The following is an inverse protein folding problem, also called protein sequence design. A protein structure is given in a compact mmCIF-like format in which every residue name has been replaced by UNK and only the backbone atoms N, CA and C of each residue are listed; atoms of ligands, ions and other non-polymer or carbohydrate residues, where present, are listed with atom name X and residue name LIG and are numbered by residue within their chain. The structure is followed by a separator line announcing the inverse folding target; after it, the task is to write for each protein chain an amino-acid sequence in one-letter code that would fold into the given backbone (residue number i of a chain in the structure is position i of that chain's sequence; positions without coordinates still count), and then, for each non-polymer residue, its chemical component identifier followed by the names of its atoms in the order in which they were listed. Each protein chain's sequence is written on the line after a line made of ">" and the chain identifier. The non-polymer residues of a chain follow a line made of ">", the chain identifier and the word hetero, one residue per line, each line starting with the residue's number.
data_IF_874837739215
#
_entry.id   IF_874837739215
#
_cell.length_a   1.000
_cell.length_b   1.000
_cell.length_c   1.000
_cell.angle_alpha   90.00
_cell.angle_beta   90.00
_cell.angle_gamma   90.00
#
_symmetry.space_group_name_H-M   'P 1'
#
loop_
_entity.id
_entity.type
_entity.pdbx_description
1 polymer ?
#
# COMPACT_ATOMS: atom_id res chain seq x y z
N UNK A 1 13.43 7.68 5.46
CA UNK A 1 13.43 7.20 6.92
C UNK A 1 12.06 6.33 6.70
N UNK A 2 12.09 5.09 6.79
CA UNK A 2 10.88 4.31 6.68
C UNK A 2 9.75 3.82 7.92
N UNK A 3 8.78 4.27 8.27
CA UNK A 3 8.03 3.12 9.32
C UNK A 3 7.10 2.63 9.19
N UNK A 4 6.78 1.57 9.58
CA UNK A 4 5.64 0.20 9.40
C UNK A 4 4.81 0.45 10.39
N UNK A 5 3.67 0.63 10.18
CA UNK A 5 2.22 0.63 11.26
C UNK A 5 1.20 0.30 10.75
N UNK A 6 0.38 -1.01 11.92
CA UNK A 6 -0.44 -1.47 11.70
C UNK A 6 -2.04 -0.43 11.22
N UNK A 7 -2.61 -0.61 10.26
CA UNK A 7 -4.00 -0.16 9.74
C UNK A 7 -5.17 -0.63 11.23
N UNK A 8 -5.35 0.31 11.66
CA UNK A 8 -6.25 0.16 12.33
C UNK A 8 -7.85 -0.14 11.87
N UNK A 9 -8.35 0.77 10.78
CA UNK A 9 -9.76 0.93 10.60
C UNK A 9 -9.72 0.30 9.05
N UNK A 10 -9.76 -0.23 8.96
CA UNK A 10 -9.82 -1.31 7.17
C UNK A 10 -10.56 0.11 6.39
N UNK A 11 -12.20 0.80 6.89
CA UNK A 11 -12.65 1.10 6.13
C UNK A 11 -12.37 2.74 5.54
N UNK A 12 -12.02 3.34 7.40
CA UNK A 12 -11.47 4.56 6.98
C UNK A 12 -10.56 4.50 6.34
N UNK A 13 -9.39 3.84 6.40
CA UNK A 13 -7.82 3.72 5.81
C UNK A 13 -8.38 3.76 4.12
N UNK A 14 -9.33 3.09 3.46
CA UNK A 14 -9.31 3.31 2.23
C UNK A 14 -9.97 4.53 1.78
N UNK A 15 -10.91 5.13 2.37
CA UNK A 15 -11.03 6.87 2.28
C UNK A 15 -9.95 8.19 2.38
N UNK A 16 -9.11 7.35 3.40
CA UNK A 16 -8.30 9.00 4.16
C UNK A 16 -7.05 8.43 2.72
N UNK A 17 -6.52 7.21 2.12
CA UNK A 17 -5.45 6.99 1.23
C UNK A 17 -5.90 7.65 -0.04
N UNK A 18 -7.34 7.26 -0.40
CA UNK A 18 -8.00 7.71 -1.52
C UNK A 18 -8.50 8.88 -1.60
N UNK A 19 -8.09 9.53 -0.46
CA UNK A 19 -8.53 10.92 -0.77
C UNK A 19 -7.16 11.66 -1.55
N UNK A 20 -7.82 12.97 -2.06
CA UNK A 20 -7.26 13.55 -3.30
C UNK A 20 -7.27 15.22 -2.23
N UNK A 21 -6.40 15.84 -1.48
CA UNK A 21 -6.53 16.86 -1.22
C UNK A 21 -6.25 18.00 -2.48
N UNK A 22 -7.24 19.11 -2.21
CA UNK A 22 -7.25 20.38 -3.18
C UNK A 22 -6.00 20.68 -3.55
N UNK A 23 -4.83 20.76 -2.77
CA UNK A 23 -3.81 21.18 -2.86
C UNK A 23 -2.85 20.08 -3.91
N UNK A 24 -3.09 19.33 -4.72
CA UNK A 24 -2.78 18.30 -5.36
C UNK A 24 -2.99 18.34 -7.15
N UNK A 25 -4.71 19.15 -6.89
CA UNK A 25 -5.27 19.36 -8.72
C UNK A 25 -4.07 20.05 -9.13
N UNK A 26 -3.23 21.35 -8.75
CA UNK A 26 -2.63 22.20 -9.37
C UNK A 26 -1.62 21.74 -10.42
N UNK A 27 -0.68 20.33 -10.01
CA UNK A 27 0.32 19.86 -10.50
C UNK A 27 0.27 18.61 -11.49
N UNK A 28 -1.19 18.04 -11.60
CA UNK A 28 -1.52 17.32 -12.98
C UNK A 28 -1.11 15.37 -12.52
N UNK A 29 -0.60 15.31 -11.20
CA UNK A 29 -0.31 14.23 -11.34
C UNK A 29 -1.72 13.17 -10.22
N UNK A 30 -1.70 11.84 -10.60
CA UNK A 30 -2.57 11.55 -9.12
C UNK A 30 -1.62 11.81 -7.97
N UNK A 31 -2.13 11.92 -7.13
CA UNK A 31 -1.59 11.63 -5.22
C UNK A 31 -1.25 10.58 -5.08
N UNK A 32 -2.67 9.46 -5.97
CA UNK A 32 -2.39 8.46 -5.26
C UNK A 32 -2.59 7.36 -6.21
N UNK A 33 -2.08 6.03 -5.71
CA UNK A 33 -2.35 4.78 -7.04
C UNK A 33 -2.69 3.46 -6.34
N UNK A 34 -3.33 2.01 -6.69
CA UNK A 34 -4.03 1.40 -6.64
C UNK A 34 -3.15 0.45 -7.16
N UNK A 35 -1.68 -0.39 -6.23
CA UNK A 35 -0.76 -0.56 -7.12
C UNK A 35 -0.61 -2.05 -6.51
N UNK A 36 0.59 -3.52 -7.16
CA UNK A 36 1.16 -4.24 -6.57
C UNK A 36 -0.09 -5.56 -7.55
N UNK A 37 0.51 -6.64 -8.00
CA UNK A 37 0.16 -7.89 -8.56
C UNK A 37 -1.15 -8.03 -8.27
N UNK A 38 -1.27 -8.07 -6.68
CA UNK A 38 -3.02 -8.16 -6.40
C UNK A 38 -3.82 -7.87 -6.69
N UNK A 39 -3.50 -5.93 -7.02
CA UNK A 39 -4.60 -5.17 -7.45
C UNK A 39 -4.96 -5.62 -8.92
N UNK A 40 -3.63 -5.97 -9.73
CA UNK A 40 -3.61 -6.39 -11.21
C UNK A 40 -4.76 -7.21 -11.32
N UNK A 41 -4.25 -8.24 -10.71
CA UNK A 41 -5.11 -9.70 -10.61
C UNK A 41 -6.76 -9.50 -10.23
N UNK A 42 -7.52 -8.61 -9.60
CA UNK A 42 -8.09 -8.20 -9.34
C UNK A 42 -9.12 -7.11 -10.18
N UNK A 43 -7.97 -6.38 -11.03
CA UNK A 43 -8.53 -5.68 -11.96
C UNK A 43 -8.65 -3.89 -11.60
N UNK A 44 -8.03 -3.75 -9.89
CA UNK A 44 -8.26 -2.53 -9.58
C UNK A 44 -7.55 -1.65 -9.48
N UNK A 45 -6.07 -2.22 -10.29
CA UNK A 45 -4.75 -1.31 -10.32
C UNK A 45 -4.61 0.21 -10.97
N UNK A 46 -4.29 0.67 -10.54
CA UNK A 46 -3.77 1.89 -11.27
C UNK A 46 -4.05 3.57 -10.45
N UNK A 47 -3.79 4.38 -11.27
CA UNK A 47 -4.01 6.21 -10.50
C UNK A 47 -5.14 6.32 -9.88
N UNK A 48 -5.72 7.19 -8.92
CA UNK A 48 -7.17 7.39 -8.67
C UNK A 48 -6.82 9.28 -8.88
N UNK A 49 -7.53 8.87 -9.62
CA UNK A 49 -8.33 10.79 -10.33
C UNK A 49 -9.17 11.75 -9.87
N UNK A 50 -10.04 10.74 -9.05
CA UNK A 50 -11.69 11.39 -8.60
C UNK A 50 -12.63 11.14 -9.31
N UNK A 51 -12.40 9.88 -10.51
CA UNK A 51 -13.45 9.14 -11.30
C UNK A 51 -14.28 8.25 -10.63
N UNK A 52 -15.68 8.08 -11.25
CA UNK A 52 -16.42 7.34 -10.71
C UNK A 52 -16.01 5.77 -10.73
N UNK A 53 -15.15 5.76 -11.51
CA UNK A 53 -14.89 4.36 -11.89
C UNK A 53 -13.47 4.18 -10.69
N UNK A 54 -12.58 5.33 -10.27
CA UNK A 54 -11.61 5.38 -8.72
C UNK A 54 -12.42 5.33 -7.90
N UNK A 55 -13.55 6.12 -7.61
CA UNK A 55 -14.48 5.68 -6.35
C UNK A 55 -14.92 4.18 -6.60
N UNK A 56 -15.40 3.52 -7.58
CA UNK A 56 -15.04 1.87 -7.47
C UNK A 56 -13.89 0.86 -6.94
N UNK A 57 -13.15 1.23 -7.93
CA UNK A 57 -12.24 0.79 -7.05
C UNK A 57 -11.22 1.09 -6.14
N UNK A 58 -11.70 2.23 -5.62
CA UNK A 58 -11.02 2.24 -3.91
C UNK A 58 -12.07 1.77 -2.83
N UNK A 59 -13.37 1.76 -3.32
CA UNK A 59 -14.12 0.65 -2.43
C UNK A 59 -13.80 -0.33 -2.49
N UNK A 60 -13.19 -1.07 -3.30
CA UNK A 60 -13.19 -2.33 -4.03
C UNK A 60 -11.56 -2.50 -3.03
N UNK A 61 -10.32 -1.57 -3.32
CA UNK A 61 -9.47 -1.65 -2.01
C UNK A 61 -9.91 -1.38 -0.93
N UNK A 62 -10.89 -1.02 -0.61
CA UNK A 62 -11.37 -1.32 1.36
C UNK A 62 -12.09 -2.30 1.36
N UNK A 63 -12.57 -3.10 0.46
CA UNK A 63 -13.19 -4.34 0.41
C UNK A 63 -11.95 -5.57 0.85
N UNK A 64 -11.01 -5.41 0.09
CA UNK A 64 -9.50 -6.33 0.43
C UNK A 64 -8.71 -5.74 1.75
N UNK A 65 -8.96 -4.72 2.39
CA UNK A 65 -8.24 -4.28 3.03
C UNK A 65 -9.32 -4.42 5.09
N UNK A 66 -10.44 -4.95 4.19
CA UNK A 66 -11.46 -5.31 5.33
C UNK A 66 -11.42 -6.87 5.05
N UNK A 67 -10.77 -8.07 4.49
CA UNK A 67 -10.25 -9.27 4.13
C UNK A 67 -11.26 -10.21 3.28
N UNK A 68 -12.12 -9.21 2.74
CA UNK A 68 -13.39 -9.38 1.63
C UNK A 68 -12.90 -9.34 0.20
N UNK A 69 -12.81 -10.68 -0.40
CA UNK A 69 -12.46 -10.47 -2.17
C UNK A 69 -13.35 -10.98 -3.03
N UNK A 70 -13.51 -10.63 -3.74
CA UNK A 70 -14.58 -10.54 -4.44
C UNK A 70 -16.53 -11.02 -4.24
N UNK A 71 -16.46 -10.25 -2.77
CA UNK A 71 -17.27 -10.25 -1.73
C UNK A 71 -17.41 -11.49 -0.94
N UNK A 72 -15.81 -12.77 -1.03
CA UNK A 72 -16.13 -13.65 -0.06
C UNK A 72 -15.15 -13.14 1.45
N UNK A 73 -15.49 -13.38 2.82
CA UNK A 73 -14.45 -13.14 3.82
C UNK A 73 -13.38 -14.18 3.40
N UNK A 74 -11.85 -13.77 3.64
CA UNK A 74 -11.23 -15.02 3.61
C UNK A 74 -10.43 -14.29 5.18
N UNK A 75 -9.95 -15.55 5.83
CA UNK A 75 -9.53 -15.55 7.36
C UNK A 75 -10.95 -15.27 8.32
N UNK A 76 -10.20 -14.52 9.44
CA UNK A 76 -11.41 -14.53 10.48
C UNK A 76 -11.27 -12.93 10.73
N UNK A 77 -12.65 -12.40 10.41
CA UNK A 77 -12.71 -11.09 10.05
C UNK A 77 -12.85 -10.27 11.35
N UNK A 78 -13.23 -11.25 13.17
CA UNK A 78 -12.99 -11.10 14.38
C UNK A 78 -11.59 -10.01 14.50
N UNK A 79 -10.70 -11.23 14.16
CA UNK A 79 -9.46 -10.98 14.73
C UNK A 79 -7.97 -10.89 13.42
N UNK A 80 -8.69 -10.87 12.70
CA UNK A 80 -7.75 -10.36 11.63
C UNK A 80 -7.19 -8.89 11.57
N UNK A 81 -5.94 -8.95 10.97
CA UNK A 81 -4.82 -7.64 10.87
C UNK A 81 -5.27 -7.28 9.42
N UNK A 82 -6.37 -5.69 9.48
CA UNK A 82 -6.32 -5.34 8.13
C UNK A 82 -5.15 -4.55 7.14
N UNK A 83 -3.78 -4.51 7.57
CA UNK A 83 -2.84 -4.24 6.87
C UNK A 83 -2.02 -3.10 7.44
N UNK A 84 -0.80 -3.33 6.72
CA UNK A 84 0.14 -2.08 7.57
C UNK A 84 0.23 -1.23 6.40
N UNK A 85 0.83 0.13 7.06
CA UNK A 85 0.76 1.38 6.20
C UNK A 85 2.37 1.45 6.25
N UNK A 86 3.09 1.14 5.28
CA UNK A 86 4.75 1.42 5.44
C UNK A 86 4.42 2.99 4.51
N UNK A 87 5.08 3.70 5.65
CA UNK A 87 5.46 5.51 5.09
C UNK A 87 6.65 5.50 4.95
N UNK A 88 7.18 6.29 3.41
CA UNK A 88 8.20 6.34 2.83
C UNK A 88 8.78 7.98 3.47
N UNK A 89 9.63 8.71 3.93
CA UNK A 89 9.71 10.17 4.49
C UNK A 89 11.19 10.62 3.81
N UNK A 90 10.70 11.81 3.16
CA UNK A 90 11.87 12.28 2.33
C UNK A 90 12.98 13.19 3.42
N UNK A 91 14.15 13.59 3.52
CA UNK A 91 14.47 14.25 4.98
C UNK A 91 14.00 15.34 4.19
N UNK A 92 13.96 16.31 5.53
CA UNK A 92 13.32 17.53 5.50
C UNK A 92 13.99 18.62 4.28
N UNK A 93 15.53 18.57 4.19
CA UNK A 93 15.96 19.23 3.64
C UNK A 93 15.54 18.93 2.24
N UNK A 94 14.89 17.56 1.58
CA UNK A 94 14.94 17.34 0.27
C UNK A 94 13.40 17.68 -0.02
N UNK A 95 12.62 17.98 0.97
CA UNK A 95 11.13 18.33 1.39
C UNK A 95 10.91 19.70 0.71
N UNK A 96 12.08 20.67 1.35
CA UNK A 96 11.89 22.02 1.13
C UNK A 96 12.50 22.74 -0.02
N UNK A 97 13.35 21.79 -1.06
CA UNK A 97 14.33 21.85 -2.36
C UNK A 97 13.21 21.12 -3.48
N UNK A 98 12.42 20.27 -3.04
CA UNK A 98 11.51 19.47 -3.68
C UNK A 98 9.68 20.72 -3.98
N UNK A 99 9.78 21.34 -2.85
CA UNK A 99 8.80 22.63 -3.23
C UNK A 99 9.11 23.64 -4.56
N UNK A 100 10.50 23.68 -4.24
CA UNK A 100 10.74 24.93 -5.44
C UNK A 100 11.59 23.80 -6.60
N UNK A 101 11.88 22.66 -6.75
CA UNK A 101 12.46 21.86 -7.77
C UNK A 101 11.90 20.99 -8.39
N UNK A 102 10.84 20.97 -9.54
CA UNK A 102 9.69 19.70 -9.68
C UNK A 102 10.56 18.87 -10.39
N UNK A 103 11.93 18.43 -10.57
CA UNK A 103 12.35 17.61 -11.05
C UNK A 103 13.07 16.85 -9.71
N UNK A 104 12.88 17.28 -8.90
CA UNK A 104 13.23 15.99 -7.51
C UNK A 104 11.51 15.52 -7.10
N UNK A 105 10.62 16.30 -7.32
CA UNK A 105 9.73 14.75 -7.53
C UNK A 105 9.66 13.76 -8.51
N UNK A 106 10.04 13.96 -9.91
CA UNK A 106 10.25 12.36 -10.28
C UNK A 106 11.39 11.76 -9.43
N UNK A 107 12.18 12.30 -8.83
CA UNK A 107 13.33 11.59 -7.81
C UNK A 107 12.40 10.60 -6.80
N UNK A 108 11.99 11.51 -6.43
CA UNK A 108 11.09 11.09 -5.10
C UNK A 108 10.17 9.76 -6.02
N UNK A 109 9.53 10.32 -7.15
CA UNK A 109 8.41 8.72 -7.52
C UNK A 109 9.26 7.74 -7.84
N UNK A 110 10.33 7.90 -8.48
CA UNK A 110 11.56 6.61 -8.71
C UNK A 110 11.91 5.46 -7.72
N UNK A 111 12.19 6.38 -6.45
CA UNK A 111 12.19 5.78 -5.16
C UNK A 111 11.64 4.93 -4.50
N UNK A 112 10.23 5.58 -4.51
CA UNK A 112 9.15 5.23 -4.09
C UNK A 112 8.20 4.01 -5.00
N UNK A 113 8.63 3.84 -5.98
CA UNK A 113 8.33 2.83 -7.19
C UNK A 113 9.43 1.76 -6.86
N UNK A 114 11.04 1.70 -6.80
CA UNK A 114 11.55 0.87 -6.33
C UNK A 114 11.64 0.31 -5.23
N UNK A 115 11.02 1.25 -3.55
CA UNK A 115 10.90 0.44 -2.94
C UNK A 115 10.10 -0.06 -2.66
N UNK A 116 8.77 -0.27 -3.23
CA UNK A 116 7.54 -0.48 -3.63
C UNK A 116 7.85 -2.17 -4.63
N UNK A 117 8.52 -1.94 -5.43
CA UNK A 117 9.16 -3.06 -6.38
C UNK A 117 10.14 -3.82 -5.50
N UNK A 118 10.61 -3.41 -4.61
CA UNK A 118 11.56 -4.55 -4.17
C UNK A 118 10.98 -5.23 -2.49
N UNK A 119 9.63 -4.26 -2.23
CA UNK A 119 8.81 -4.95 -1.25
C UNK A 119 8.26 -6.15 -1.64
N UNK A 120 7.62 -5.95 -2.97
CA UNK A 120 6.62 -6.74 -3.26
C UNK A 120 7.69 -7.92 -3.95
N UNK A 121 9.27 -8.22 -3.85
CA UNK A 121 9.86 -9.24 -4.60
C UNK A 121 10.13 -9.79 -3.70
N UNK A 122 10.48 -9.07 -2.54
CA UNK A 122 11.28 -9.93 -1.10
C UNK A 122 10.29 -9.85 0.08
N UNK A 123 9.52 -9.17 0.18
CA UNK A 123 8.91 -8.77 1.70
C UNK A 123 7.04 -9.23 1.64
N UNK A 124 6.71 -9.54 0.31
CA UNK A 124 4.80 -10.34 0.62
C UNK A 124 5.40 -11.58 0.67
N UNK A 125 4.99 -12.47 1.52
CA UNK A 125 5.34 -13.35 1.73
C UNK A 125 3.79 -14.13 2.73
N UNK A 126 3.00 -15.54 2.51
CA UNK A 126 2.35 -16.22 3.30
C UNK A 126 3.17 -17.27 3.53
N UNK A 127 2.25 -17.55 4.99
CA UNK A 127 2.41 -19.31 5.39
C UNK A 127 1.13 -20.07 5.73
N UNK A 128 1.30 -21.13 5.47
CA UNK A 128 0.24 -22.05 5.45
C UNK A 128 1.39 -23.63 5.94
N UNK A 129 0.37 -23.82 6.63
CA UNK A 129 0.44 -26.02 7.04
C UNK A 129 0.44 -26.74 6.11
N UNK A 130 2.11 -27.44 5.81
CA UNK A 130 1.57 -27.91 5.09
C UNK A 130 1.17 -29.87 5.70
N UNK A 131 1.29 -30.65 4.73
CA UNK A 131 0.59 -32.03 4.92
C UNK A 131 0.89 -33.01 6.20
N UNK A 132 2.53 -32.38 6.74
CA UNK A 132 3.14 -32.71 7.90
C UNK A 132 2.73 -32.09 9.14
N UNK A 133 2.20 -31.08 9.03
CA UNK A 133 1.81 -30.31 10.12
C UNK A 133 2.92 -28.91 10.22
N UNK A 134 3.98 -28.47 9.47
CA UNK A 134 4.85 -28.05 9.63
C UNK A 134 4.31 -26.70 8.89
N UNK A 135 4.99 -25.37 9.08
CA UNK A 135 4.93 -24.33 8.13
C UNK A 135 5.59 -24.30 7.17
N UNK A 136 4.83 -23.56 5.92
CA UNK A 136 5.46 -23.62 4.84
C UNK A 136 5.30 -22.03 4.03
N UNK A 137 6.53 -21.46 3.14
CA UNK A 137 6.55 -19.85 3.12
C UNK A 137 5.92 -19.71 1.63
N UNK A 138 5.32 -19.07 1.10
CA UNK A 138 5.03 -18.80 -0.32
C UNK A 138 5.01 -17.64 -0.36
N UNK A 139 5.61 -17.04 -1.91
CA UNK A 139 5.72 -15.78 -2.43
C UNK A 139 4.11 -15.48 -2.65
N UNK A 140 3.49 -14.30 -2.30
CA UNK A 140 2.58 -13.73 -2.77
C UNK A 140 2.36 -12.43 -3.23
N UNK A 141 1.22 -12.01 -4.20
CA UNK A 141 1.24 -10.86 -4.81
C UNK A 141 0.02 -10.03 -3.96
N UNK A 142 0.13 -8.77 -3.64
CA UNK A 142 -0.03 -7.48 -2.48
C UNK A 142 -0.93 -6.97 -3.35
N UNK A 143 -2.04 -6.31 -2.44
CA UNK A 143 -3.04 -5.00 -3.26
C UNK A 143 -2.29 -3.91 -2.15
N UNK A 144 -2.02 -2.58 -2.72
CA UNK A 144 -1.98 -1.68 -1.94
C UNK A 144 -2.42 -0.33 -2.57
N UNK A 145 -2.03 0.53 -1.57
CA UNK A 145 -2.83 2.04 -2.19
C UNK A 145 -1.28 2.89 -1.31
N UNK A 146 -1.06 3.33 -2.73
CA UNK A 146 0.38 4.20 -2.55
C UNK A 146 -0.15 5.61 -2.85
N UNK A 147 -0.04 6.58 -1.62
CA UNK A 147 -0.55 7.94 -1.43
C UNK A 147 0.33 8.71 -1.08
N UNK A 148 1.11 9.48 -1.93
CA UNK A 148 1.90 11.08 -1.57
C UNK A 148 0.91 11.97 -1.00
N UNK A 149 1.79 12.81 -0.17
CA UNK A 149 1.46 13.96 0.86
C UNK A 149 3.03 14.62 0.30
N UNK A 150 2.75 16.06 0.66
CA UNK A 150 3.84 17.36 0.61
C UNK A 150 3.78 18.03 1.66
N UNK A 151 3.18 17.94 2.32
CA UNK A 151 2.90 18.58 3.78
C UNK A 151 2.34 17.60 4.91
N UNK A 152 3.25 17.63 6.16
CA UNK A 152 2.92 17.34 7.71
C UNK A 152 1.91 18.46 7.84
N UNK A 153 1.11 17.53 9.64
CA UNK A 153 0.29 18.29 10.26
C UNK A 153 0.25 19.37 10.65
N UNK A 154 1.25 19.94 10.47
CA UNK A 154 1.98 21.37 10.77
C UNK A 154 1.69 22.65 9.59
N UNK A 155 1.81 21.98 7.93
CA UNK A 155 1.27 22.30 7.37
C UNK A 155 2.91 22.95 6.55
N UNK A 156 3.59 22.30 7.36
CA UNK A 156 5.44 22.33 6.39
C UNK A 156 5.46 21.48 5.43
N UNK A 157 6.42 22.03 4.69
CA UNK A 157 7.08 20.73 3.65
C UNK A 157 7.71 19.60 4.12
N UNK A 158 7.01 18.10 3.79
CA UNK A 158 7.35 17.31 4.07
C UNK A 158 6.66 16.45 2.93
N UNK A 159 7.84 15.87 1.69
CA UNK A 159 7.21 14.60 0.70
C UNK A 159 7.51 13.67 1.60
N UNK A 160 5.97 12.67 1.85
CA UNK A 160 6.02 11.24 2.24
C UNK A 160 5.08 10.39 1.52
N UNK A 161 4.92 9.41 1.20
CA UNK A 161 4.27 8.74 0.60
C UNK A 161 3.54 7.79 2.01
N UNK A 162 2.68 6.96 1.82
CA UNK A 162 2.12 6.11 2.71
C UNK A 162 1.79 4.92 1.16
N UNK A 163 1.97 3.38 1.90
CA UNK A 163 2.37 1.87 0.76
C UNK A 163 1.55 1.43 1.82
N UNK A 164 -0.04 1.93 1.75
CA UNK A 164 -0.96 0.66 2.66
C UNK A 164 -1.34 -0.39 2.03
N UNK A 165 -0.72 -1.51 2.81
CA UNK A 165 -0.94 -2.77 2.07
C UNK A 165 -1.88 -3.44 2.83
N UNK A 166 -2.35 -4.63 1.80
CA UNK A 166 -4.30 -4.69 2.63
C UNK A 166 -3.15 -6.78 2.78
N UNK A 167 -3.87 -7.15 4.49
CA UNK A 167 -3.03 -8.20 4.72
C UNK A 167 -3.72 -9.54 4.21
N UNK A 168 -5.02 -9.47 3.22
CA UNK A 168 -5.04 -10.27 2.32
C UNK A 168 -4.14 -10.74 1.03
N UNK A 169 -3.36 -11.27 0.81
CA UNK A 169 -2.64 -11.78 -0.37
C UNK A 169 -2.57 -12.59 -1.04
N UNK A 170 -2.44 -12.58 -2.39
CA UNK A 170 -2.99 -13.68 -3.19
C UNK A 170 -1.52 -14.74 -3.53
N UNK A 171 -1.89 -16.31 -3.09
CA UNK A 171 -0.58 -16.87 -3.02
C UNK A 171 -0.38 -17.24 -4.08
N UNK A 172 0.81 -17.04 -4.86
CA UNK A 172 1.67 -17.52 -6.01
C UNK A 172 1.27 -18.80 -6.38
N UNK A 173 1.42 -19.72 -5.46
CA UNK A 173 1.62 -21.36 -5.55
C UNK A 173 -0.07 -21.98 -5.27
N UNK A 174 -0.66 -21.38 -4.60
CA UNK A 174 -1.89 -21.82 -4.31
C UNK A 174 -3.31 -21.41 -4.88
N UNK A 175 -2.90 -20.21 -5.87
CA UNK A 175 -4.13 -18.83 -6.12
C UNK A 175 -5.11 -18.59 -5.16
N UNK A 176 -4.73 -19.05 -3.71
CA UNK A 176 -5.52 -18.81 -2.56
C UNK A 176 -5.65 -17.36 -2.07
N UNK A 177 -6.53 -16.75 -1.59
CA UNK A 177 -6.07 -15.72 -0.82
C UNK A 177 -5.86 -15.93 0.78
N UNK A 178 -4.98 -15.45 1.43
CA UNK A 178 -4.12 -15.80 2.74
C UNK A 178 -3.51 -14.91 3.02
N UNK A 179 -3.20 -14.82 4.73
CA UNK A 179 -2.91 -13.62 5.30
C UNK A 179 -1.20 -13.73 5.02
N UNK A 180 -0.74 -12.34 4.89
CA UNK A 180 0.25 -11.69 5.13
C UNK A 180 1.26 -12.17 6.13
N UNK A 181 2.36 -12.44 6.09
CA UNK A 181 3.19 -12.96 6.80
C UNK A 181 4.52 -11.86 7.18
N UNK A 182 3.75 -10.69 7.71
CA UNK A 182 4.39 -9.63 7.59
C UNK A 182 6.27 -9.20 8.96
N UNK A 183 6.19 -10.20 9.07
CA UNK A 183 7.50 -10.56 9.72
C UNK A 183 8.69 -10.29 8.84
N UNK A 184 8.86 -10.23 7.60
CA UNK A 184 9.86 -10.03 6.62
C UNK A 184 9.07 -8.56 6.22
N UNK A 185 8.16 -7.84 6.46
CA UNK A 185 7.59 -6.42 6.38
C UNK A 185 8.84 -5.39 6.99
N UNK A 186 8.88 -6.00 8.74
CA UNK A 186 9.39 -5.65 9.65
C UNK A 186 11.40 -5.33 9.23
N UNK A 187 11.72 -6.51 9.00
CA UNK A 187 12.40 -7.10 8.31
C UNK A 187 13.59 -6.07 7.41
N UNK A 188 12.92 -6.09 6.94
CA UNK A 188 13.36 -4.85 5.47
C UNK A 188 13.14 -3.75 5.62
N UNK A 189 12.54 -3.18 6.93
CA UNK A 189 12.51 -2.02 7.25
C UNK A 189 13.74 -1.56 7.62
N UNK A 190 14.80 -2.68 8.18
CA UNK A 190 15.76 -1.66 8.57
C UNK A 190 17.21 -2.55 7.88
N UNK A 191 17.29 -3.04 6.70
CA UNK A 191 17.63 -3.39 5.35
C UNK A 191 18.18 -1.82 4.44
#
# INVERSE_FOLDING_TARGET
>A
MISVDKIKNAEKAADYYGRLDDYYREHGQAPAEIAGKGAEFLGIAGAVTDSRDDAARVKAFGEVLAGRINGVQVGDAANRVAGWDMTIQAPKSFSIAAAHDPRLRDVFDAAERRVFSHLEKHGIQTRQRNGAGGYEWHQADVVAMCARHTTNRNQDEHWHSHIAMASAVHDRVTGDWRSLDARELYAIRNE
#
